data_IF_249130749159
#
_entry.id   IF_249130749159
#
_cell.length_a   1.000
_cell.length_b   1.000
_cell.length_c   1.000
_cell.angle_alpha   90.00
_cell.angle_beta   90.00
_cell.angle_gamma   90.00
#
_symmetry.space_group_name_H-M   'P 1'
#
loop_
_entity.id
_entity.type
_entity.pdbx_description
1 polymer ?
#
# COMPACT_ATOMS: atom_id res chain seq x y z
N UNK A 1 -9.66 29.13 0.48
CA UNK A 1 -9.52 28.06 -0.82
C UNK A 1 -10.27 27.37 0.25
N UNK A 2 -11.46 26.40 -0.40
CA UNK A 2 -12.12 25.40 0.13
C UNK A 2 -11.76 24.05 -0.38
N UNK A 3 -10.92 23.63 0.88
CA UNK A 3 -10.34 22.28 1.01
C UNK A 3 -10.89 21.24 0.01
N UNK A 4 -10.27 20.60 -0.95
CA UNK A 4 -10.69 19.39 -1.48
C UNK A 4 -11.42 18.30 -0.70
N UNK A 5 -12.68 18.09 -0.82
CA UNK A 5 -12.84 17.14 0.12
C UNK A 5 -12.16 15.70 -0.21
N UNK A 6 -11.47 15.04 0.36
CA UNK A 6 -10.37 14.14 -0.33
C UNK A 6 -11.41 12.82 0.76
N UNK A 7 -11.75 11.70 0.88
CA UNK A 7 -11.94 10.67 1.52
C UNK A 7 -10.87 9.62 1.36
N UNK A 8 -10.25 9.30 2.74
CA UNK A 8 -9.44 8.21 2.63
C UNK A 8 -10.20 7.45 3.65
N UNK A 9 -9.40 6.07 2.94
CA UNK A 9 -10.18 4.89 3.57
C UNK A 9 -9.00 3.90 3.87
N UNK A 10 -8.52 3.79 5.33
CA UNK A 10 -7.51 2.73 5.59
C UNK A 10 -7.99 2.01 6.92
N UNK A 11 -6.91 1.13 6.96
CA UNK A 11 -7.32 -0.10 8.02
C UNK A 11 -6.57 -0.13 8.83
N UNK A 12 -5.59 0.88 9.27
CA UNK A 12 -4.62 1.39 9.79
C UNK A 12 -5.03 2.31 11.17
N UNK A 13 -5.10 1.65 12.15
CA UNK A 13 -5.38 2.46 13.58
C UNK A 13 -4.57 3.72 13.53
N UNK A 14 -3.22 3.32 13.33
CA UNK A 14 -2.17 5.18 13.44
C UNK A 14 -2.29 5.82 12.04
N UNK A 15 -2.54 5.37 11.28
CA UNK A 15 -3.24 6.25 10.08
C UNK A 15 -4.37 6.78 10.21
N UNK A 16 -5.27 6.34 10.94
CA UNK A 16 -6.49 6.94 11.52
C UNK A 16 -6.39 8.21 11.94
N UNK A 17 -5.37 7.80 13.53
CA UNK A 17 -5.37 8.88 14.81
C UNK A 17 -4.67 9.83 14.20
N UNK A 18 -3.79 10.16 13.25
CA UNK A 18 -3.01 10.82 12.56
C UNK A 18 -4.33 11.75 11.62
N UNK A 19 -5.16 10.92 11.30
CA UNK A 19 -5.96 12.26 10.22
C UNK A 19 -6.87 12.54 10.85
N UNK A 20 -7.35 11.94 11.93
CA UNK A 20 -8.68 11.91 12.49
C UNK A 20 -8.93 13.40 13.17
N UNK A 21 -7.95 14.36 13.39
CA UNK A 21 -8.18 15.89 13.83
C UNK A 21 -8.34 16.80 12.52
N UNK A 22 -8.13 16.43 11.23
CA UNK A 22 -8.34 17.02 10.26
C UNK A 22 -9.71 17.05 9.68
N UNK A 23 -9.97 18.05 9.82
CA UNK A 23 -11.79 19.02 9.31
C UNK A 23 -11.76 18.98 7.76
N UNK A 24 -10.76 18.48 6.97
CA UNK A 24 -11.04 18.55 5.58
C UNK A 24 -10.91 17.12 4.63
N UNK A 25 -10.81 15.95 5.84
CA UNK A 25 -10.52 14.51 5.42
C UNK A 25 -12.27 13.82 5.91
N UNK A 26 -12.88 13.16 4.68
CA UNK A 26 -13.76 12.17 5.17
C UNK A 26 -13.55 10.96 5.29
N UNK A 27 -12.78 10.21 6.38
CA UNK A 27 -12.12 9.41 7.37
C UNK A 27 -12.72 8.22 7.30
N UNK A 28 -12.40 7.24 6.62
CA UNK A 28 -13.59 5.60 6.72
C UNK A 28 -11.86 4.90 7.57
N UNK A 29 -12.06 4.22 8.94
CA UNK A 29 -11.48 3.39 9.39
C UNK A 29 -11.97 2.11 9.20
N UNK A 30 -11.48 0.65 8.34
CA UNK A 30 -11.85 -0.60 8.18
C UNK A 30 -12.08 -1.32 9.17
N UNK A 31 -13.15 -1.99 9.43
CA UNK A 31 -13.08 -2.70 10.28
C UNK A 31 -11.97 -4.49 10.37
N UNK A 32 -11.87 -4.48 11.88
CA UNK A 32 -11.58 -5.87 11.64
C UNK A 32 -10.97 -6.68 12.81
N UNK A 33 -9.88 -7.62 12.87
CA UNK A 33 -9.27 -8.03 13.89
C UNK A 33 -7.97 -7.46 13.76
N UNK A 34 -7.65 -6.78 14.72
CA UNK A 34 -6.25 -6.23 15.09
C UNK A 34 -5.36 -7.12 15.26
N UNK A 35 -4.15 -6.26 14.52
CA UNK A 35 -2.80 -6.51 14.32
C UNK A 35 -2.14 -5.80 15.62
N UNK A 36 -1.81 -6.15 16.97
CA UNK A 36 -1.02 -5.72 17.79
C UNK A 36 0.14 -5.04 17.35
N UNK A 37 0.96 -5.15 16.33
CA UNK A 37 2.15 -5.31 15.91
C UNK A 37 1.86 -4.11 14.92
N UNK A 38 1.36 -3.66 14.42
CA UNK A 38 0.93 -3.64 13.05
C UNK A 38 0.23 -1.91 13.58
N UNK A 39 -0.72 -2.36 14.26
CA UNK A 39 -2.15 -1.81 14.35
C UNK A 39 -3.35 -1.35 13.34
N UNK A 40 -2.62 -2.46 12.14
CA UNK A 40 -3.78 -3.15 11.22
C UNK A 40 -4.58 -3.87 11.59
N UNK A 41 -5.97 -3.54 10.50
CA UNK A 41 -7.38 -4.42 10.88
C UNK A 41 -7.05 -5.20 9.35
N UNK A 42 -7.76 -6.31 9.66
CA UNK A 42 -7.33 -7.67 8.86
C UNK A 42 -8.44 -8.27 8.97
N UNK A 43 -8.37 -9.79 8.34
CA UNK A 43 -9.30 -10.56 8.16
C UNK A 43 -10.53 -10.64 7.47
N UNK A 44 -11.50 -11.19 7.33
CA UNK A 44 -12.71 -11.63 6.47
C UNK A 44 -13.73 -10.18 6.92
N UNK A 45 -13.41 -9.84 8.06
CA UNK A 45 -14.81 -8.54 7.93
C UNK A 45 -13.66 -7.33 7.46
N UNK A 46 -12.53 -7.15 7.59
CA UNK A 46 -12.02 -6.00 6.42
C UNK A 46 -11.76 -6.33 5.39
N UNK A 47 -11.84 -7.43 4.77
CA UNK A 47 -11.58 -7.35 3.39
C UNK A 47 -13.49 -7.25 2.93
N UNK A 48 -14.50 -7.97 3.35
CA UNK A 48 -15.82 -7.59 3.41
C UNK A 48 -16.12 -6.01 3.35
N UNK A 49 -15.34 -5.60 4.22
CA UNK A 49 -15.71 -4.04 3.80
C UNK A 49 -14.91 -3.41 2.60
N UNK A 50 -13.73 -4.39 2.14
CA UNK A 50 -13.27 -3.50 0.75
C UNK A 50 -13.74 -4.24 -0.06
N UNK A 51 -14.25 -5.24 -0.56
CA UNK A 51 -15.11 -5.87 -1.76
C UNK A 51 -15.92 -4.84 -2.87
N UNK A 52 -17.41 -4.26 -1.88
CA UNK A 52 -17.97 -3.15 -2.34
C UNK A 52 -17.44 -1.97 -2.72
N UNK A 53 -16.17 -1.82 -2.65
CA UNK A 53 -15.72 -0.39 -2.77
C UNK A 53 -14.70 -0.02 -4.16
N UNK A 54 -14.86 0.74 -4.48
CA UNK A 54 -13.61 1.03 -5.86
C UNK A 54 -12.78 2.64 -5.20
N UNK A 55 -11.33 2.32 -5.37
CA UNK A 55 -10.84 3.67 -5.09
C UNK A 55 -10.48 4.09 -6.64
N UNK A 56 -9.99 5.42 -6.45
CA UNK A 56 -9.20 6.00 -7.25
C UNK A 56 -8.02 6.07 -7.23
N UNK A 57 -7.30 5.89 -6.33
CA UNK A 57 -5.91 5.49 -5.74
C UNK A 57 -5.47 4.25 -4.87
N UNK A 58 -4.91 3.20 -4.71
CA UNK A 58 -4.95 2.41 -3.58
C UNK A 58 -3.11 2.73 -3.41
N UNK A 59 -2.83 3.21 -1.99
CA UNK A 59 -1.46 2.89 -1.70
C UNK A 59 -1.32 2.10 -0.73
N UNK A 60 0.21 1.23 -1.21
CA UNK A 60 0.05 -0.11 -0.43
C UNK A 60 1.42 -0.07 -0.47
N UNK A 61 2.05 -0.88 0.96
CA UNK A 61 3.72 -1.02 1.10
C UNK A 61 4.15 -2.53 1.25
N UNK A 62 5.34 -2.86 1.31
CA UNK A 62 5.43 -4.00 1.15
C UNK A 62 7.00 -4.44 1.93
N UNK A 63 7.27 -5.68 2.54
CA UNK A 63 8.37 -5.78 3.38
C UNK A 63 9.72 -6.26 2.56
N UNK A 64 9.37 -6.68 0.76
CA UNK A 64 10.03 -7.01 -0.08
C UNK A 64 9.51 -7.03 -1.46
N UNK A 65 10.70 -6.43 -2.42
CA UNK A 65 10.39 -6.57 -3.90
C UNK A 65 11.40 -7.71 -4.43
N UNK A 66 10.89 -8.84 -5.05
CA UNK A 66 12.24 -9.35 -5.82
C UNK A 66 11.09 -9.80 -7.18
N UNK A 67 12.03 -9.33 -8.47
CA UNK A 67 11.65 -9.54 -9.79
C UNK A 67 9.93 -9.06 -9.99
N UNK A 68 9.44 -9.86 -10.45
CA UNK A 68 7.82 -9.13 -10.40
C UNK A 68 7.17 -9.98 -9.40
N UNK A 69 7.25 -10.13 -7.99
CA UNK A 69 6.46 -10.09 -6.53
C UNK A 69 7.21 -9.07 -5.77
N UNK A 70 5.85 -8.97 -4.88
CA UNK A 70 5.70 -7.80 -3.66
C UNK A 70 4.92 -9.05 -2.60
N UNK A 71 5.78 -9.08 -1.56
CA UNK A 71 5.89 -9.51 -0.53
C UNK A 71 5.77 -9.08 1.29
N UNK A 72 5.30 -9.82 1.83
CA UNK A 72 4.93 -9.25 3.27
C UNK A 72 4.90 -10.30 3.87
N UNK A 73 5.34 -10.01 5.08
CA UNK A 73 5.32 -11.08 6.52
C UNK A 73 3.98 -12.00 6.23
N UNK A 74 3.17 -11.05 6.71
CA UNK A 74 1.36 -11.35 6.94
C UNK A 74 0.76 -11.79 5.82
N UNK A 75 0.11 -12.97 5.83
CA UNK A 75 -0.71 -13.25 4.69
C UNK A 75 -2.14 -12.22 4.66
N UNK A 76 -2.77 -12.50 6.37
CA UNK A 76 -3.64 -11.11 6.82
C UNK A 76 -3.54 -9.94 6.15
N UNK A 77 -2.10 -9.62 6.31
CA UNK A 77 -2.40 -7.72 5.84
C UNK A 77 -2.12 -7.72 4.27
N UNK A 78 -1.37 -8.84 3.41
CA UNK A 78 -1.47 -9.14 2.61
C UNK A 78 -2.57 -9.23 1.45
N UNK A 79 -3.48 -9.88 2.18
CA UNK A 79 -4.86 -10.26 1.71
C UNK A 79 -5.63 -8.98 1.68
N UNK A 80 -5.55 -7.80 3.01
CA UNK A 80 -6.48 -6.80 2.59
C UNK A 80 -5.70 -5.78 1.77
N UNK A 81 -4.04 -5.63 1.70
CA UNK A 81 -4.03 -4.61 0.22
C UNK A 81 -4.05 -5.30 -0.86
N UNK A 82 -3.84 -7.00 -1.10
CA UNK A 82 -4.61 -7.61 -2.39
C UNK A 82 -5.99 -6.96 -2.90
N UNK A 83 -6.95 -6.63 -2.15
CA UNK A 83 -8.54 -6.34 -2.14
C UNK A 83 -8.38 -4.86 -2.47
N UNK A 84 -7.66 -4.15 -1.89
CA UNK A 84 -7.41 -3.22 -2.04
C UNK A 84 -6.86 -2.22 -3.15
N UNK A 85 -5.98 -3.01 -3.96
CA UNK A 85 -5.34 -2.98 -5.31
C UNK A 85 -6.31 -3.46 -6.47
N UNK A 86 -6.77 -4.71 -5.75
CA UNK A 86 -7.74 -4.65 -6.98
C UNK A 86 -8.72 -4.07 -7.10
N UNK A 87 -9.51 -3.25 -6.34
CA UNK A 87 -10.50 -2.08 -6.74
C UNK A 87 -9.93 -0.84 -6.67
N UNK A 88 -8.39 -0.81 -7.14
CA UNK A 88 -8.03 0.59 -7.42
C UNK A 88 -8.22 1.40 -8.80
N UNK A 89 -8.22 2.27 -9.36
CA UNK A 89 -7.77 2.92 -10.92
C UNK A 89 -6.62 2.73 -10.85
N UNK A 90 -5.71 3.77 -10.08
CA UNK A 90 -4.34 3.78 -9.66
C UNK A 90 -3.29 3.09 -8.41
N UNK A 91 -2.68 2.37 -8.82
CA UNK A 91 -2.23 1.14 -7.76
C UNK A 91 -0.94 1.56 -7.40
N UNK A 92 -0.25 2.09 -6.39
CA UNK A 92 0.68 2.57 -5.72
C UNK A 92 1.18 1.80 -4.73
N UNK A 93 2.53 1.41 -4.76
CA UNK A 93 3.96 1.21 -4.39
C UNK A 93 4.90 2.20 -3.62
N UNK A 94 4.50 1.86 -2.45
CA UNK A 94 5.68 2.75 -1.43
C UNK A 94 6.27 1.55 -0.89
N UNK A 95 7.94 1.73 -1.23
CA UNK A 95 8.56 1.11 -0.65
C UNK A 95 9.72 2.01 -0.30
N UNK A 96 10.80 1.81 0.39
CA UNK A 96 12.24 2.31 0.48
C UNK A 96 13.06 1.58 -0.10
N UNK A 97 14.53 2.07 -0.32
CA UNK A 97 15.50 0.84 -1.17
C UNK A 97 16.15 -0.31 -0.31
N UNK A 98 15.93 0.09 0.64
CA UNK A 98 15.79 -1.47 0.95
C UNK A 98 15.20 -2.77 0.98
N UNK A 99 13.92 -2.44 0.44
CA UNK A 99 13.21 -3.50 0.38
C UNK A 99 13.51 -4.17 -1.19
N UNK A 100 13.41 -3.69 -2.18
CA UNK A 100 14.29 -4.44 -3.24
C UNK A 100 15.25 -5.28 -2.97
N UNK A 101 15.24 -6.48 -3.69
CA UNK A 101 16.12 -7.93 -4.06
C UNK A 101 16.10 -8.68 -2.41
N UNK A 102 14.74 -8.59 -1.72
CA UNK A 102 14.61 -9.46 -0.56
C UNK A 102 13.22 -10.03 -0.60
N UNK A 103 12.85 -10.66 0.03
CA UNK A 103 12.14 -11.82 -0.19
C UNK A 103 11.33 -11.73 1.41
N UNK A 104 10.11 -12.14 1.16
CA UNK A 104 9.50 -12.15 2.62
C UNK A 104 8.32 -13.41 2.48
N UNK A 105 7.50 -14.17 3.18
CA UNK A 105 6.84 -14.80 3.36
C UNK A 105 5.86 -15.04 2.78
N UNK A 106 5.13 -13.76 2.65
CA UNK A 106 3.90 -14.04 1.75
C UNK A 106 4.07 -12.93 0.35
N UNK A 107 4.28 -13.83 -0.61
CA UNK A 107 3.69 -12.58 -1.89
C UNK A 107 2.02 -12.36 -2.23
N UNK A 108 1.93 -11.52 -2.13
CA UNK A 108 0.45 -10.94 -1.89
C UNK A 108 -0.03 -9.86 -3.58
N UNK A 109 0.94 -9.38 -4.58
CA UNK A 109 0.66 -8.87 -5.74
C UNK A 109 2.15 -9.30 -6.58
N UNK A 110 1.81 -9.27 -8.24
CA UNK A 110 2.74 -9.17 -9.17
C UNK A 110 2.83 -7.64 -9.39
N UNK A 111 4.43 -7.38 -9.56
CA UNK A 111 4.92 -6.01 -9.29
C UNK A 111 3.98 -5.21 -10.88
N UNK A 112 4.04 -5.88 -11.87
CA UNK A 112 3.81 -5.42 -13.13
C UNK A 112 1.86 -5.22 -13.22
N UNK A 113 1.68 -5.49 -12.75
CA UNK A 113 0.41 -4.66 -12.19
C UNK A 113 0.27 -3.36 -11.29
N UNK A 114 1.12 -2.78 -10.58
CA UNK A 114 1.39 -2.01 -9.85
C UNK A 114 1.90 -0.79 -11.09
N UNK A 115 0.92 -0.15 -10.86
CA UNK A 115 0.98 1.41 -11.87
C UNK A 115 2.52 2.32 -11.95
N UNK A 116 2.71 2.38 -10.29
CA UNK A 116 3.59 3.44 -9.87
C UNK A 116 4.67 2.76 -8.43
N UNK A 117 5.49 2.79 -8.69
CA UNK A 117 6.73 2.90 -7.30
C UNK A 117 7.05 3.92 -6.98
N UNK A 118 7.19 4.36 -5.84
CA UNK A 118 7.60 5.18 -5.02
C UNK A 118 8.44 4.73 -4.24
N UNK A 119 9.57 5.44 -4.20
CA UNK A 119 11.17 5.01 -4.01
C UNK A 119 11.94 6.12 -2.83
N UNK A 120 12.92 6.24 -2.04
CA UNK A 120 14.23 6.63 -1.36
C UNK A 120 14.90 7.13 -2.04
N UNK A 121 15.70 8.29 -2.43
CA UNK A 121 16.81 8.86 -3.07
C UNK A 121 18.17 7.19 -2.80
N UNK A 122 18.06 6.92 -1.92
CA UNK A 122 19.06 5.75 -1.80
C UNK A 122 19.08 4.20 -2.73
N UNK A 123 17.94 4.40 -3.86
CA UNK A 123 17.73 3.51 -4.66
C UNK A 123 18.89 3.62 -5.53
N UNK A 124 19.42 2.25 -5.82
CA UNK A 124 20.78 2.28 -7.12
C UNK A 124 19.70 2.34 -8.66
N UNK A 125 20.88 2.71 -9.46
CA UNK A 125 20.87 2.71 -10.72
C UNK A 125 20.23 1.60 -11.66
N UNK A 126 20.71 0.17 -10.60
CA UNK A 126 21.15 -0.64 -11.20
C UNK A 126 19.44 -1.34 -10.73
N UNK A 127 18.95 -1.06 -9.26
CA UNK A 127 17.74 -1.21 -9.28
C UNK A 127 16.82 -0.79 -10.08
N UNK A 128 16.81 0.74 -10.40
CA UNK A 128 16.38 1.58 -10.83
C UNK A 128 16.41 0.77 -12.54
N UNK A 129 16.88 0.55 -13.04
CA UNK A 129 17.11 -0.20 -14.65
C UNK A 129 16.64 -1.69 -14.68
N UNK A 130 16.47 -2.73 -13.59
CA UNK A 130 16.33 -3.54 -13.27
C UNK A 130 14.28 -3.42 -12.86
N UNK A 131 14.07 -2.52 -12.27
CA UNK A 131 12.63 -3.23 -11.87
C UNK A 131 12.06 -2.05 -12.77
N UNK A 132 12.75 -0.39 -13.65
CA UNK A 132 11.84 -0.13 -14.76
C UNK A 132 10.60 -0.72 -15.25
N UNK A 133 11.19 -1.54 -15.84
CA UNK A 133 10.52 -2.45 -16.83
C UNK A 133 8.81 -3.64 -16.43
N UNK A 134 8.90 -3.50 -15.11
CA UNK A 134 7.68 -3.67 -14.41
C UNK A 134 6.71 -2.60 -14.12
N UNK A 135 7.16 -1.63 -13.53
CA UNK A 135 6.20 -0.39 -13.05
C UNK A 135 7.55 0.82 -13.45
N UNK A 136 6.58 1.97 -13.34
CA UNK A 136 6.94 3.26 -13.14
C UNK A 136 7.51 3.62 -11.96
N UNK A 137 8.86 4.53 -12.10
CA UNK A 137 9.51 4.60 -10.71
C UNK A 137 9.59 6.06 -10.37
N UNK A 138 9.25 6.41 -9.25
CA UNK A 138 9.20 7.70 -8.94
C UNK A 138 10.39 7.97 -7.75
N UNK A 139 11.09 8.45 -7.90
CA UNK A 139 12.04 8.61 -6.36
C UNK A 139 11.54 10.40 -5.86
N UNK A 140 11.21 9.97 -4.41
CA UNK A 140 10.78 11.12 -3.20
C UNK A 140 11.85 11.75 -3.18
N UNK A 141 11.65 12.89 -3.27
CA UNK A 141 12.68 14.11 -2.90
C UNK A 141 11.98 14.83 -1.69
N UNK A 142 12.65 14.76 -0.68
CA UNK A 142 12.41 15.95 0.43
C UNK A 142 12.71 17.30 -0.05
#
# INVERSE_FOLDING_TARGET
MKNRNIRVITNSLPVFLILHPSTTIDLILIGGECREITGAFVGAIAINNLESLTFSKAFVSANAVYNNSIATYSDLEGEVQRVALNNAVEKILLVDSTKFESYDFYNFYQLDQVDLIVTDKNVTTDIIEKYKKFSKIIIADK
#
